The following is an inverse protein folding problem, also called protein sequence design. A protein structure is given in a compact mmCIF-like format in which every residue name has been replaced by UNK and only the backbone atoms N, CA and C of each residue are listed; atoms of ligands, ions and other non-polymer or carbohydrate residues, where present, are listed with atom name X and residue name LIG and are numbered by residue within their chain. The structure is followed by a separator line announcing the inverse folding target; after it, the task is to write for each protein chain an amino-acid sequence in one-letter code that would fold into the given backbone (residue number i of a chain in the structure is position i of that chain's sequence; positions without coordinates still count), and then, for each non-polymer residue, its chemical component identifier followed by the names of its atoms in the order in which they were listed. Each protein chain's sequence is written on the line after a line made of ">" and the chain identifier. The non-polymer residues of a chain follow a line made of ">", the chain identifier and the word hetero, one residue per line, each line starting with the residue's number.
data_IF_676862491951
#
_entry.id   IF_676862491951
#
_cell.length_a   1.000
_cell.length_b   1.000
_cell.length_c   1.000
_cell.angle_alpha   90.00
_cell.angle_beta   90.00
_cell.angle_gamma   90.00
#
_symmetry.space_group_name_H-M   'P 1'
#
loop_
_entity.id
_entity.type
_entity.pdbx_description
1 polymer ?
#
# COMPACT_ATOMS: atom_id res chain seq x y z
N UNK A 1 23.74 -8.93 -25.92
CA UNK A 1 22.63 -8.55 -25.91
C UNK A 1 21.62 -8.59 -23.77
N UNK A 2 22.22 -7.09 -23.41
CA UNK A 2 21.64 -6.79 -22.03
C UNK A 2 19.89 -7.23 -21.81
N UNK A 3 19.24 -7.88 -21.60
CA UNK A 3 18.21 -8.13 -21.25
C UNK A 3 17.39 -6.42 -21.04
N UNK A 4 16.43 -6.51 -21.49
CA UNK A 4 15.17 -4.65 -21.70
C UNK A 4 15.02 -4.39 -20.16
N UNK A 5 14.87 -5.35 -19.22
CA UNK A 5 14.54 -4.72 -18.02
C UNK A 5 15.31 -4.27 -16.75
N UNK A 6 16.86 -4.99 -17.24
CA UNK A 6 18.35 -4.99 -16.73
C UNK A 6 18.12 -3.39 -16.94
N UNK A 7 18.46 -3.33 -18.37
CA UNK A 7 18.85 -1.83 -18.80
C UNK A 7 17.83 -0.64 -18.18
N UNK A 8 16.29 -1.14 -18.42
CA UNK A 8 15.40 -0.06 -17.65
C UNK A 8 16.25 0.31 -16.17
N UNK A 9 16.17 -1.05 -15.33
CA UNK A 9 16.55 -0.67 -14.42
C UNK A 9 17.56 0.14 -13.68
N UNK A 10 18.53 0.07 -14.56
CA UNK A 10 19.81 0.59 -14.65
C UNK A 10 19.68 1.91 -14.43
N UNK A 11 18.99 2.47 -16.14
CA UNK A 11 18.34 4.22 -15.88
C UNK A 11 18.11 4.54 -15.30
N UNK A 12 16.75 3.92 -14.03
CA UNK A 12 16.17 3.88 -13.30
C UNK A 12 17.19 4.66 -11.68
N UNK A 13 17.65 3.55 -11.60
CA UNK A 13 18.86 4.12 -10.64
C UNK A 13 20.06 5.21 -10.84
N UNK A 14 20.19 5.74 -11.88
CA UNK A 14 20.65 6.91 -12.73
C UNK A 14 20.20 8.50 -11.81
N UNK A 15 18.42 8.28 -12.28
CA UNK A 15 17.37 9.01 -12.37
C UNK A 15 17.42 9.73 -11.20
N UNK A 16 17.40 8.73 -9.88
CA UNK A 16 17.15 9.37 -8.54
C UNK A 16 18.09 10.04 -7.99
N UNK A 17 19.18 10.35 -8.85
CA UNK A 17 20.43 11.48 -8.10
C UNK A 17 20.00 13.04 -9.17
N UNK A 18 18.84 13.03 -10.27
CA UNK A 18 19.46 14.41 -10.96
C UNK A 18 18.10 14.45 -11.39
N UNK A 19 16.81 14.09 -11.18
CA UNK A 19 15.45 14.67 -11.58
C UNK A 19 14.39 14.50 -10.51
N UNK A 20 13.12 14.90 -10.77
CA UNK A 20 11.95 14.86 -10.21
C UNK A 20 11.75 13.43 -10.14
N UNK A 21 11.43 12.91 -9.36
CA UNK A 21 10.49 11.41 -9.21
C UNK A 21 9.47 11.80 -9.59
N UNK A 22 9.25 10.00 -10.27
CA UNK A 22 7.65 10.18 -10.91
C UNK A 22 6.89 9.38 -9.86
N UNK A 23 6.29 9.88 -9.64
CA UNK A 23 4.79 9.28 -8.43
C UNK A 23 3.88 8.00 -8.64
N UNK A 24 4.08 7.24 -9.08
CA UNK A 24 2.60 6.10 -9.66
C UNK A 24 2.33 5.43 -8.22
N UNK A 25 0.65 5.89 -8.14
CA UNK A 25 -0.21 5.54 -7.35
C UNK A 25 -1.01 4.37 -7.91
N UNK A 26 -0.79 3.24 -6.95
CA UNK A 26 -1.65 2.11 -7.22
C UNK A 26 -2.70 1.41 -5.88
N UNK A 27 -3.92 1.57 -6.23
CA UNK A 27 -5.25 0.88 -5.75
C UNK A 27 -5.76 0.04 -6.35
N UNK A 28 -5.76 -0.86 -5.89
CA UNK A 28 -6.26 -2.78 -5.35
C UNK A 28 -7.62 -2.01 -4.98
N UNK A 29 -8.62 -3.05 -6.20
CA UNK A 29 -10.31 -2.41 -5.77
C UNK A 29 -10.55 -3.65 -5.97
N UNK A 30 -11.80 -4.09 -5.16
CA UNK A 30 -12.76 -5.10 -4.86
C UNK A 30 -14.33 -4.32 -4.31
N UNK A 31 -14.98 -4.00 -5.47
CA UNK A 31 -16.53 -3.78 -5.01
C UNK A 31 -15.79 -2.29 -3.57
N UNK A 32 -15.15 -1.37 -4.01
CA UNK A 32 -15.17 -0.51 -3.44
C UNK A 32 -15.86 1.44 -4.07
N UNK A 33 -17.10 0.54 -4.68
CA UNK A 33 -18.06 2.16 -4.91
C UNK A 33 -18.31 3.50 -3.95
N UNK A 34 -18.01 2.79 -3.02
CA UNK A 34 -18.36 3.78 -1.68
C UNK A 34 -17.56 4.57 -1.16
N UNK A 35 -16.22 4.22 -2.01
CA UNK A 35 -14.93 4.97 -1.16
C UNK A 35 -13.80 5.33 -2.03
N UNK A 36 -13.42 4.55 -3.25
CA UNK A 36 -12.19 5.00 -4.23
C UNK A 36 -12.91 6.55 -5.23
N UNK A 37 -14.02 6.88 -5.04
CA UNK A 37 -14.41 7.99 -5.23
C UNK A 37 -13.69 9.31 -4.88
N UNK A 38 -13.91 9.10 -3.41
CA UNK A 38 -13.41 10.23 -2.46
C UNK A 38 -11.81 10.32 -2.66
N UNK A 39 -11.68 9.34 -2.50
CA UNK A 39 -9.40 9.18 -2.91
C UNK A 39 -9.07 9.37 -4.56
N UNK A 40 -10.07 9.27 -5.01
CA UNK A 40 -9.50 9.74 -6.60
C UNK A 40 -9.33 11.33 -6.59
N UNK A 41 -10.60 11.91 -6.01
CA UNK A 41 -10.55 13.56 -5.65
C UNK A 41 -9.57 14.14 -5.24
N UNK A 42 -9.17 13.18 -3.83
CA UNK A 42 -7.90 13.46 -3.63
C UNK A 42 -6.83 13.61 -4.07
N UNK A 43 -6.56 12.64 -4.59
CA UNK A 43 -5.23 12.38 -5.22
C UNK A 43 -5.61 13.69 -6.39
N UNK A 44 -6.27 14.00 -7.50
CA UNK A 44 -6.40 15.10 -8.68
C UNK A 44 -5.90 16.42 -7.75
N UNK A 45 -5.96 16.33 -6.76
CA UNK A 45 -5.60 17.60 -5.73
C UNK A 45 -4.55 17.50 -5.52
N UNK A 46 -3.47 16.29 -5.64
CA UNK A 46 -2.68 16.67 -4.85
C UNK A 46 -1.51 16.50 -6.25
N UNK A 47 -0.39 17.44 -5.91
CA UNK A 47 0.79 17.28 -6.42
C UNK A 47 1.48 16.82 -6.70
N UNK A 48 2.20 16.66 -8.02
CA UNK A 48 3.44 15.78 -8.57
C UNK A 48 2.79 14.28 -8.21
N UNK A 49 1.53 13.96 -8.12
CA UNK A 49 1.53 12.43 -8.84
C UNK A 49 2.02 12.40 -10.26
N UNK A 50 2.58 11.26 -10.40
CA UNK A 50 2.44 11.66 -11.97
C UNK A 50 1.20 10.53 -12.44
N UNK A 51 1.22 9.48 -11.87
CA UNK A 51 0.39 8.87 -12.61
C UNK A 51 -0.78 8.35 -11.61
N UNK A 52 -1.66 7.86 -11.45
CA UNK A 52 -2.82 6.76 -10.76
C UNK A 52 -3.61 5.47 -11.66
N UNK A 53 -2.88 4.47 -10.94
CA UNK A 53 -3.74 3.20 -11.79
C UNK A 53 -4.37 2.29 -10.77
N UNK A 54 -5.78 2.34 -11.29
CA UNK A 54 -6.70 1.50 -10.01
C UNK A 54 -6.31 0.16 -10.46
N UNK A 55 -6.62 -0.78 -10.18
CA UNK A 55 -6.48 -2.55 -10.53
C UNK A 55 -7.71 -3.09 -9.91
N UNK A 56 -8.30 -3.41 -10.79
CA UNK A 56 -9.87 -4.02 -10.41
C UNK A 56 -9.69 -5.59 -9.91
N UNK A 57 -9.95 -6.01 -9.19
CA UNK A 57 -10.17 -7.60 -9.25
C UNK A 57 -11.40 -8.21 -9.63
N UNK A 58 -12.05 -7.89 -10.54
CA UNK A 58 -13.42 -8.15 -10.81
C UNK A 58 -14.77 -7.61 -10.39
N UNK A 59 -14.76 -6.09 -9.99
CA UNK A 59 -15.90 -5.81 -9.17
C UNK A 59 -17.40 -6.12 -9.89
N UNK A 60 -18.37 -6.52 -9.34
CA UNK A 60 -19.68 -6.31 -9.81
C UNK A 60 -20.34 -5.07 -9.13
N UNK A 61 -19.81 -3.99 -8.75
CA UNK A 61 -20.90 -3.04 -8.14
C UNK A 61 -19.98 -1.67 -9.74
N UNK A 62 -20.13 -0.51 -9.07
CA UNK A 62 -19.87 0.81 -10.21
C UNK A 62 -18.28 0.99 -9.88
N UNK A 63 -17.20 0.70 -9.20
CA UNK A 63 -15.94 0.84 -8.84
C UNK A 63 -15.45 1.11 -10.08
N UNK A 64 -15.81 -0.02 -11.24
CA UNK A 64 -14.42 0.25 -12.34
C UNK A 64 -15.24 1.51 -13.23
N UNK A 65 -16.56 1.94 -12.78
CA UNK A 65 -17.14 3.08 -13.79
C UNK A 65 -16.79 4.73 -13.05
N UNK A 66 -16.04 4.55 -12.01
CA UNK A 66 -15.35 5.69 -11.04
C UNK A 66 -14.43 5.70 -12.09
N UNK A 67 -13.55 5.01 -12.19
CA UNK A 67 -12.14 5.38 -13.01
C UNK A 67 -12.33 6.22 -14.19
N UNK A 68 -11.61 7.82 -13.94
CA UNK A 68 -12.15 8.37 -15.40
C UNK A 68 -10.68 8.79 -15.77
N UNK A 69 -10.15 9.17 -17.29
CA UNK A 69 -8.90 9.85 -17.05
C UNK A 69 -9.01 10.95 -16.25
N UNK A 70 -7.31 11.41 -15.70
CA UNK A 70 -6.57 10.80 -16.35
C UNK A 70 -5.90 9.52 -15.03
N UNK A 71 -6.98 8.96 -14.55
CA UNK A 71 -6.40 7.49 -14.18
C UNK A 71 -6.70 6.52 -14.31
N UNK A 72 -5.99 5.69 -14.97
CA UNK A 72 -6.28 4.57 -15.55
C UNK A 72 -6.44 2.85 -14.79
N UNK A 73 -7.29 2.31 -15.74
CA UNK A 73 -8.01 1.12 -14.92
C UNK A 73 -7.14 0.01 -15.69
N UNK A 74 -6.76 -0.47 -14.66
CA UNK A 74 -6.08 -2.34 -15.22
C UNK A 74 -7.04 -3.39 -14.59
N UNK A 75 -6.82 -4.49 -15.28
CA UNK A 75 -7.40 -5.76 -14.56
C UNK A 75 -6.89 -6.50 -14.05
N UNK A 76 -6.68 -6.86 -12.71
CA UNK A 76 -6.12 -8.17 -12.04
C UNK A 76 -7.00 -9.14 -11.70
N UNK A 77 -6.08 -10.32 -11.18
CA UNK A 77 -6.89 -11.68 -10.83
C UNK A 77 -7.58 -11.30 -9.42
N UNK A 78 -8.52 -12.38 -9.10
CA UNK A 78 -8.93 -12.03 -7.57
C UNK A 78 -8.03 -12.16 -6.21
N UNK A 79 -7.85 -11.47 -5.76
CA UNK A 79 -6.99 -11.47 -4.04
C UNK A 79 -5.88 -9.66 -4.37
N UNK A 80 -6.22 -9.59 -3.30
CA UNK A 80 -5.11 -8.02 -3.38
C UNK A 80 -4.13 -8.14 -3.72
N UNK A 81 -2.78 -9.18 -3.41
CA UNK A 81 -1.59 -9.29 -3.73
C UNK A 81 -1.60 -9.25 -5.48
N UNK A 82 -2.27 -10.05 -6.08
CA UNK A 82 -2.76 -9.86 -7.42
C UNK A 82 -2.67 -8.74 -8.19
N UNK A 83 -4.07 -7.91 -7.23
CA UNK A 83 -3.98 -6.44 -7.76
C UNK A 83 -3.29 -5.47 -7.23
N UNK A 84 -1.92 -5.58 -6.62
CA UNK A 84 -1.02 -4.98 -6.00
C UNK A 84 -0.34 -5.23 -7.15
N UNK A 85 0.43 -6.25 -7.94
CA UNK A 85 0.84 -6.77 -8.53
C UNK A 85 0.51 -5.73 -10.23
N UNK A 86 -0.33 -6.38 -10.36
CA UNK A 86 -0.70 -5.76 -12.25
C UNK A 86 -0.87 -4.57 -12.25
N UNK A 87 -1.16 -3.45 -10.46
CA UNK A 87 -1.41 -2.04 -10.67
C UNK A 87 0.09 -1.79 -11.38
N UNK A 88 0.82 -2.45 -10.37
CA UNK A 88 2.79 -2.26 -10.10
C UNK A 88 3.32 -2.79 -11.70
N UNK A 89 3.00 -3.78 -12.59
CA UNK A 89 3.20 -3.86 -14.09
C UNK A 89 3.26 -2.90 -14.89
N UNK A 90 1.74 -2.21 -14.47
CA UNK A 90 1.18 -1.24 -15.38
C UNK A 90 1.86 -0.21 -14.99
N UNK A 91 2.26 0.27 -14.09
CA UNK A 91 2.86 1.47 -13.30
C UNK A 91 4.49 2.17 -14.13
N UNK A 92 4.47 3.41 -14.66
CA UNK A 92 5.45 3.61 -15.33
C UNK A 92 6.61 4.61 -14.49
N UNK A 93 6.47 4.83 -13.02
CA UNK A 93 6.92 5.89 -12.68
C UNK A 93 8.37 5.15 -11.31
N UNK A 94 8.82 6.16 -11.12
CA UNK A 94 10.27 5.68 -10.78
C UNK A 94 9.88 5.28 -9.21
N UNK A 95 8.63 5.38 -8.33
CA UNK A 95 8.72 5.05 -7.42
C UNK A 95 6.38 4.86 -7.27
N UNK A 96 6.87 3.68 -6.65
CA UNK A 96 5.55 3.21 -6.12
C UNK A 96 4.84 3.60 -5.02
N UNK A 97 3.57 4.05 -4.72
CA UNK A 97 2.93 4.04 -4.05
C UNK A 97 1.45 3.28 -4.12
N UNK A 98 1.54 2.34 -3.03
CA UNK A 98 0.24 1.92 -2.81
C UNK A 98 -0.93 1.83 -1.45
N UNK A 99 -1.90 2.14 -1.83
CA UNK A 99 -3.14 2.84 -1.26
C UNK A 99 -4.10 1.89 -1.23
N UNK A 100 -4.88 1.71 -0.14
CA UNK A 100 -6.03 1.11 -0.06
C UNK A 100 -7.68 2.40 -0.71
N UNK A 101 -8.34 1.62 -1.43
CA UNK A 101 -9.39 2.66 -2.15
C UNK A 101 -10.12 3.36 -0.49
N UNK A 102 -10.17 3.10 0.72
CA UNK A 102 -10.83 3.65 2.03
C UNK A 102 -9.43 4.45 2.55
N UNK A 103 -8.08 4.84 2.04
CA UNK A 103 -7.41 5.46 2.99
C UNK A 103 -6.58 7.05 1.83
N UNK A 104 -7.45 8.30 2.37
CA UNK A 104 -7.04 9.49 2.09
C UNK A 104 -5.52 9.92 2.15
N UNK A 105 -4.68 9.86 1.03
CA UNK A 105 -3.27 10.80 1.49
C UNK A 105 -3.32 12.20 1.87
N UNK A 106 -2.24 12.73 2.72
CA UNK A 106 -2.39 14.18 2.32
C UNK A 106 -1.76 14.54 1.14
N UNK A 107 -2.23 16.15 0.90
CA UNK A 107 -2.04 16.28 -0.40
C UNK A 107 -0.71 16.58 -0.78
N UNK A 108 0.57 17.02 0.06
CA UNK A 108 1.95 17.06 -0.58
C UNK A 108 2.56 15.22 -0.45
N UNK A 109 1.85 14.43 -0.38
CA UNK A 109 1.87 12.51 -0.60
C UNK A 109 3.46 12.37 -1.26
N UNK A 110 3.80 13.25 -2.54
CA UNK A 110 4.62 12.91 -3.21
C UNK A 110 5.90 14.03 -3.03
N UNK A 111 5.55 14.89 -2.30
CA UNK A 111 7.03 15.52 -1.80
C UNK A 111 7.31 15.39 -0.35
N UNK A 112 6.30 14.19 0.66
CA UNK A 112 6.99 13.57 1.33
C UNK A 112 7.75 12.46 1.00
N UNK A 113 7.10 11.80 -0.24
CA UNK A 113 8.07 10.50 -0.67
C UNK A 113 9.35 11.23 -1.19
N UNK A 114 9.50 12.12 -2.01
CA UNK A 114 10.17 12.71 -3.05
C UNK A 114 11.28 13.05 -1.87
N UNK A 115 11.23 13.88 -0.67
CA UNK A 115 11.83 14.35 0.26
C UNK A 115 12.74 13.15 1.28
N UNK A 116 11.84 11.86 1.32
CA UNK A 116 12.47 10.76 1.98
C UNK A 116 13.47 10.08 1.37
N UNK A 117 13.09 9.94 -0.08
CA UNK A 117 14.04 8.50 -0.68
C UNK A 117 15.45 9.52 -1.72
N UNK A 118 15.44 11.02 -1.27
CA UNK A 118 16.61 11.62 -0.94
C UNK A 118 17.82 11.33 -0.28
N UNK A 119 17.40 10.45 0.56
CA UNK A 119 17.57 10.09 2.10
C UNK A 119 18.57 8.67 2.32
N UNK A 120 18.27 8.40 1.50
CA UNK A 120 19.18 6.74 1.34
C UNK A 120 18.06 5.58 1.80
N UNK A 121 16.85 5.85 1.17
CA UNK A 121 15.53 4.83 1.81
C UNK A 121 14.92 4.45 0.33
N UNK A 122 14.80 2.91 0.71
CA UNK A 122 14.13 2.39 -0.78
C UNK A 122 13.16 2.60 -0.56
N UNK A 123 12.33 2.66 0.41
CA UNK A 123 10.67 2.93 0.27
C UNK A 123 10.34 3.36 2.05
N UNK A 124 9.66 2.85 2.20
CA UNK A 124 8.08 3.24 3.72
C UNK A 124 6.92 3.07 4.01
N UNK A 125 6.26 3.76 5.00
CA UNK A 125 4.95 4.03 4.96
C UNK A 125 4.76 5.35 5.47
N UNK A 126 3.55 5.77 6.04
CA UNK A 126 3.27 6.84 6.80
C UNK A 126 2.67 7.04 7.75
N UNK A 127 2.95 7.54 8.69
CA UNK A 127 1.60 7.93 10.20
C UNK A 127 0.07 7.33 9.75
N UNK A 128 -0.64 6.47 10.26
CA UNK A 128 -2.46 6.87 9.86
C UNK A 128 -2.64 7.76 11.07
N UNK A 129 -3.90 8.09 10.83
CA UNK A 129 -4.82 8.60 11.42
C UNK A 129 -6.00 8.03 10.87
N UNK A 130 -7.18 7.44 12.34
CA UNK A 130 -8.12 6.96 12.92
C UNK A 130 -9.54 8.44 13.10
N UNK A 131 -9.89 8.99 12.61
CA UNK A 131 -10.78 10.50 12.87
C UNK A 131 -11.91 9.91 13.20
N UNK A 132 -12.59 8.93 13.27
CA UNK A 132 -13.45 7.93 13.65
C UNK A 132 -13.44 7.29 14.52
N UNK A 133 -12.14 6.76 14.88
CA UNK A 133 -11.77 5.26 16.08
C UNK A 133 -12.13 5.82 17.32
N UNK A 134 -12.43 7.19 18.03
CA UNK A 134 -12.50 7.34 19.21
C UNK A 134 -11.43 7.20 19.94
N UNK A 135 -11.20 6.71 21.55
CA UNK A 135 -10.28 6.77 22.22
C UNK A 135 -9.06 5.46 22.09
N UNK A 136 -9.95 4.10 21.37
CA UNK A 136 -9.10 3.36 20.96
C UNK A 136 -8.35 3.71 19.81
N UNK A 137 -8.94 4.42 18.78
CA UNK A 137 -7.72 5.08 17.36
C UNK A 137 -6.69 5.70 18.04
N UNK A 138 -7.33 6.49 19.04
CA UNK A 138 -6.30 7.49 19.16
C UNK A 138 -4.98 6.66 20.36
N UNK A 139 -5.50 5.55 21.31
CA UNK A 139 -4.02 4.60 21.41
C UNK A 139 -3.73 4.15 20.59
N UNK A 140 -3.57 3.44 19.72
CA UNK A 140 -3.84 3.01 18.13
C UNK A 140 -2.34 3.91 17.33
N UNK A 141 -2.65 5.26 17.21
CA UNK A 141 -2.21 6.43 16.94
C UNK A 141 -0.84 6.53 17.48
N UNK A 142 -0.70 6.08 18.94
CA UNK A 142 0.22 6.47 19.88
C UNK A 142 1.07 5.44 19.68
N UNK A 143 0.53 4.31 19.62
CA UNK A 143 1.21 2.79 19.54
C UNK A 143 1.61 2.74 18.20
N UNK A 144 1.59 3.39 17.02
CA UNK A 144 1.64 3.04 15.30
C UNK A 144 3.45 3.64 15.34
N UNK A 145 4.09 4.34 15.61
CA UNK A 145 5.52 4.42 15.73
C UNK A 145 6.18 3.53 16.48
N UNK A 146 5.92 3.12 17.51
CA UNK A 146 6.39 1.68 17.98
C UNK A 146 6.26 0.59 17.27
N UNK A 147 5.04 0.13 16.92
CA UNK A 147 4.93 -1.00 16.44
C UNK A 147 5.99 -0.70 15.05
N UNK A 148 6.25 0.38 14.26
CA UNK A 148 6.43 0.56 13.18
C UNK A 148 8.16 0.48 13.25
N UNK A 149 8.08 0.24 14.29
CA UNK A 149 10.04 -0.45 14.74
C UNK A 149 10.34 -1.70 14.15
N UNK A 150 9.41 -2.68 13.86
CA UNK A 150 9.65 -3.41 13.34
C UNK A 150 9.09 -3.35 11.94
N UNK A 151 9.30 -4.48 10.76
CA UNK A 151 8.83 -4.75 9.97
C UNK A 151 6.95 -5.66 9.40
N UNK A 152 6.23 -4.58 10.15
CA UNK A 152 4.60 -4.74 10.10
C UNK A 152 4.30 -3.69 9.95
N UNK A 153 3.77 -3.30 9.50
CA UNK A 153 3.16 -1.83 8.74
C UNK A 153 2.18 -2.52 7.69
N UNK A 154 1.36 -2.50 7.05
CA UNK A 154 0.26 -2.52 6.49
C UNK A 154 -0.45 -1.66 5.47
N UNK A 155 -1.08 -2.02 4.14
CA UNK A 155 -1.58 -1.20 3.28
C UNK A 155 -2.27 0.30 3.78
N UNK A 156 -2.92 0.03 4.56
CA UNK A 156 -3.89 1.05 5.27
C UNK A 156 -2.79 2.31 5.09
N UNK A 157 -1.36 2.03 5.98
CA UNK A 157 -0.32 3.05 6.28
C UNK A 157 -0.28 3.87 5.09
N UNK A 158 -0.46 3.14 3.97
CA UNK A 158 0.00 3.84 2.30
C UNK A 158 1.68 2.89 2.07
N UNK A 159 1.83 2.55 1.61
CA UNK A 159 3.33 1.45 1.63
C UNK A 159 3.66 2.60 0.55
N UNK A 160 4.82 2.93 0.24
CA UNK A 160 5.96 3.07 -0.75
C UNK A 160 6.94 2.69 -1.09
N UNK A 161 7.45 2.49 -2.41
CA UNK A 161 9.05 1.70 -2.50
C UNK A 161 9.12 2.06 -3.44
N UNK A 162 10.67 2.43 -4.14
CA UNK A 162 11.26 2.39 -5.35
C UNK A 162 10.91 1.38 -6.22
N UNK A 163 10.98 1.74 -7.47
CA UNK A 163 9.93 0.36 -8.09
C UNK A 163 11.18 -0.42 -8.54
N UNK A 164 12.91 0.01 -8.78
CA UNK A 164 13.69 -1.23 -8.80
C UNK A 164 14.10 -1.91 -7.47
N UNK A 165 13.42 -1.37 -6.56
CA UNK A 165 13.85 -2.23 -5.63
C UNK A 165 12.57 -2.93 -5.13
N UNK A 166 11.11 -2.76 -5.66
CA UNK A 166 9.91 -3.05 -5.69
C UNK A 166 10.09 -4.56 -6.50
N UNK A 167 10.85 -4.33 -7.65
CA UNK A 167 11.32 -5.40 -8.91
C UNK A 167 12.00 -6.33 -7.80
N UNK A 168 13.44 -5.80 -7.95
CA UNK A 168 14.76 -6.54 -7.01
C UNK A 168 14.02 -7.55 -5.87
N UNK A 169 13.04 -7.27 -5.17
CA UNK A 169 12.62 -7.60 -3.91
C UNK A 169 11.34 -8.89 -4.26
N UNK A 170 10.83 -9.18 -5.56
CA UNK A 170 9.73 -9.64 -5.88
C UNK A 170 8.71 -9.43 -5.81
N UNK A 171 8.14 -7.94 -5.80
CA UNK A 171 7.00 -7.42 -5.21
C UNK A 171 5.92 -8.16 -4.22
N UNK A 172 4.68 -8.12 -4.58
CA UNK A 172 3.95 -8.75 -3.65
C UNK A 172 4.17 -9.97 -3.97
N UNK A 173 3.24 -10.81 -3.05
CA UNK A 173 3.76 -12.52 -3.35
C UNK A 173 2.13 -12.82 -3.74
N UNK A 174 1.81 -13.75 -4.79
CA UNK A 174 0.70 -14.41 -4.53
C UNK A 174 -0.21 -15.17 -3.11
N UNK A 175 -0.87 -14.66 -2.38
CA UNK A 175 -1.62 -15.22 -0.82
C UNK A 175 -2.34 -14.42 -0.74
N UNK A 176 -3.20 -15.67 0.07
CA UNK A 176 -4.63 -14.77 0.13
C UNK A 176 -4.47 -13.76 1.31
N UNK A 177 -3.71 -13.84 2.19
CA UNK A 177 -3.41 -12.84 3.25
C UNK A 177 -1.85 -12.39 3.53
N UNK A 178 -1.61 -11.26 4.38
CA UNK A 178 -0.15 -10.82 4.91
C UNK A 178 0.49 -10.84 3.73
N UNK A 179 0.20 -11.02 2.46
CA UNK A 179 0.89 -10.31 0.91
C UNK A 179 2.00 -9.08 1.67
N UNK A 180 1.18 -8.26 2.24
CA UNK A 180 1.77 -6.99 2.91
C UNK A 180 3.33 -7.08 3.97
N UNK A 181 2.78 -7.63 4.69
CA UNK A 181 3.79 -7.95 5.45
C UNK A 181 4.90 -8.61 5.10
N UNK A 182 4.93 -9.65 4.27
CA UNK A 182 6.03 -10.56 3.35
C UNK A 182 6.48 -9.33 2.27
N UNK A 183 5.68 -8.64 1.57
CA UNK A 183 6.35 -7.68 0.58
C UNK A 183 7.43 -6.67 1.95
N UNK A 184 6.99 -6.17 2.92
CA UNK A 184 7.45 -4.80 4.03
C UNK A 184 8.85 -6.11 4.49
N UNK A 185 8.64 -7.15 5.02
CA UNK A 185 9.96 -7.69 5.23
C UNK A 185 11.09 -8.01 4.07
N UNK A 186 10.75 -8.04 2.76
CA UNK A 186 11.68 -8.37 1.78
C UNK A 186 12.36 -6.97 1.97
N UNK A 187 11.58 -5.76 1.59
CA UNK A 187 11.92 -4.54 1.08
C UNK A 187 12.63 -3.76 2.31
N UNK A 188 12.35 -3.96 3.68
CA UNK A 188 13.37 -3.92 4.63
C UNK A 188 14.69 -4.66 4.92
N UNK A 189 14.73 -5.42 3.83
CA UNK A 189 15.95 -6.48 4.11
C UNK A 189 16.85 -5.98 2.66
N UNK A 190 16.30 -4.93 2.28
CA UNK A 190 17.00 -4.91 0.83
C UNK A 190 17.28 -3.21 1.59
N UNK A 191 16.87 -2.54 1.93
CA UNK A 191 17.33 -1.25 2.48
C UNK A 191 16.26 -0.02 3.58
N UNK A 192 16.96 0.77 4.16
CA UNK A 192 16.57 1.55 5.08
C UNK A 192 15.04 2.24 4.45
N UNK A 193 13.96 1.96 5.64
CA UNK A 193 12.52 2.57 4.94
C UNK A 193 12.15 3.32 5.88
N UNK A 194 11.81 4.59 4.90
CA UNK A 194 11.41 5.91 5.94
C UNK A 194 9.97 5.72 6.75
N UNK A 195 9.74 6.40 8.02
CA UNK A 195 8.59 6.45 8.40
C UNK A 195 7.83 7.95 8.25
N UNK A 196 7.10 8.17 7.42
CA UNK A 196 6.88 9.64 6.96
C UNK A 196 5.01 10.22 7.61
N UNK A 197 5.75 11.87 8.37
CA UNK A 197 4.43 12.44 8.70
C UNK A 197 3.36 11.85 8.40
N UNK A 198 2.92 12.02 7.59
CA UNK A 198 2.01 11.56 6.80
C UNK A 198 0.41 12.82 6.66
N UNK A 199 -0.41 12.38 7.53
CA UNK A 199 -1.17 11.61 8.10
C UNK A 199 -1.98 10.33 6.28
N UNK A 200 -1.89 9.49 6.51
CA UNK A 200 -3.08 8.52 5.86
C UNK A 200 -3.57 8.00 6.48
N UNK A 201 -5.30 9.22 6.46
CA UNK A 201 -6.45 9.26 6.84
C UNK A 201 -7.46 7.72 6.36
N UNK A 202 -7.48 7.21 7.44
CA UNK A 202 -8.64 5.58 6.98
C UNK A 202 -9.84 6.03 7.42
N UNK A 203 -10.85 6.02 6.59
CA UNK A 203 -12.38 6.20 6.42
C UNK A 203 -13.11 4.94 6.77
N UNK A 204 -11.97 4.18 7.58
CA UNK A 204 -12.97 2.91 7.39
C UNK A 204 -13.49 2.50 9.08
N UNK A 205 -14.95 2.30 8.48
CA UNK A 205 -16.28 2.12 9.43
C UNK A 205 -15.86 1.30 9.82
N UNK A 206 -14.67 0.45 9.99
CA UNK A 206 -14.35 -0.86 10.86
C UNK A 206 -14.25 -0.72 12.17
N UNK A 207 -14.07 0.48 12.73
CA UNK A 207 -14.03 0.68 14.13
C UNK A 207 -15.03 1.15 14.91
N UNK A 208 -16.21 1.52 14.18
CA UNK A 208 -17.49 1.56 15.51
C UNK A 208 -17.93 0.72 16.48
N UNK A 209 -17.83 -0.45 15.77
CA UNK A 209 -18.69 -1.27 16.38
C UNK A 209 -18.37 -2.78 17.04
N UNK A 210 -16.43 -3.04 16.04
CA UNK A 210 -15.78 -4.16 16.37
C UNK A 210 -14.40 -4.07 16.70
N UNK A 211 -13.97 -3.14 17.69
CA UNK A 211 -12.50 -2.36 17.63
C UNK A 211 -11.22 -3.86 18.30
N UNK A 212 -12.19 -4.08 19.90
CA UNK A 212 -11.25 -5.04 20.41
C UNK A 212 -10.72 -5.88 19.73
N UNK A 213 -11.95 -6.86 19.32
CA UNK A 213 -12.04 -8.05 18.91
C UNK A 213 -11.54 -8.58 17.47
N UNK A 214 -11.60 -6.80 16.05
CA UNK A 214 -10.54 -6.89 15.29
C UNK A 214 -9.00 -6.77 15.85
N UNK A 215 -8.88 -6.13 16.96
CA UNK A 215 -7.33 -5.90 16.97
C UNK A 215 -7.07 -7.29 17.43
N UNK A 216 -7.41 -7.96 18.73
CA UNK A 216 -7.10 -9.50 19.55
C UNK A 216 -6.83 -10.01 17.67
N UNK A 217 -7.44 -10.49 16.51
CA UNK A 217 -7.83 -11.22 15.66
C UNK A 217 -6.61 -10.64 14.60
N UNK A 218 -6.33 -9.56 14.53
CA UNK A 218 -5.14 -9.13 13.58
C UNK A 218 -4.22 -9.66 14.49
N UNK A 219 -4.04 -9.41 15.97
CA UNK A 219 -2.72 -10.00 16.65
C UNK A 219 -2.40 -11.22 16.85
N UNK A 220 -3.38 -12.13 16.83
CA UNK A 220 -3.13 -13.60 16.74
C UNK A 220 -3.10 -14.21 15.04
N UNK A 221 -3.44 -13.39 14.34
CA UNK A 221 -2.78 -13.63 12.63
C UNK A 221 -1.34 -13.28 12.56
N UNK A 222 -0.58 -12.35 12.83
CA UNK A 222 0.11 -11.76 12.84
C UNK A 222 1.25 -12.53 13.78
N UNK A 223 0.58 -13.14 15.22
CA UNK A 223 1.78 -14.00 16.36
C UNK A 223 1.74 -15.63 15.34
N UNK A 224 0.72 -15.79 15.17
CA UNK A 224 0.31 -16.94 14.32
C UNK A 224 1.58 -16.93 12.54
N UNK A 225 1.26 -16.02 12.12
CA UNK A 225 2.23 -15.87 10.86
C UNK A 225 4.13 -15.79 11.53
N UNK A 226 4.22 -15.26 12.24
CA UNK A 226 5.35 -14.79 12.88
C UNK A 226 6.16 -16.28 13.44
N UNK A 227 5.43 -17.15 13.98
CA UNK A 227 5.30 -18.69 14.74
C UNK A 227 5.56 -19.73 12.79
N UNK A 228 5.11 -18.81 11.99
CA UNK A 228 5.25 -20.27 10.67
C UNK A 228 4.14 -20.62 10.02
N UNK A 229 3.07 -20.36 10.73
CA UNK A 229 1.65 -20.32 10.44
C UNK A 229 1.35 -20.10 8.76
N UNK A 230 1.43 -20.74 7.70
CA UNK A 230 1.23 -20.39 6.44
C UNK A 230 -0.04 -19.41 6.09
N UNK A 231 -0.19 -18.57 5.25
CA UNK A 231 -1.06 -17.44 4.81
C UNK A 231 -2.16 -18.53 4.48
N UNK A 232 -2.26 -19.39 3.83
CA UNK A 232 -3.26 -20.41 3.63
C UNK A 232 -3.79 -20.88 4.70
N UNK A 233 -3.64 -21.14 5.79
CA UNK A 233 -3.93 -21.88 7.21
C UNK A 233 -4.41 -20.44 7.59
N UNK A 234 -3.90 -19.44 7.42
CA UNK A 234 -4.54 -18.08 8.48
C UNK A 234 -5.61 -17.96 7.55
N UNK A 235 -5.64 -17.66 6.13
CA UNK A 235 -6.94 -17.28 5.26
C UNK A 235 -8.03 -18.35 5.98
N UNK A 236 -7.81 -19.26 6.29
CA UNK A 236 -8.90 -20.32 6.54
C UNK A 236 -9.48 -19.65 7.82
N UNK A 237 -8.79 -19.51 8.68
CA UNK A 237 -9.18 -19.50 10.25
C UNK A 237 -9.74 -17.53 10.18
N UNK A 238 -9.36 -16.89 9.29
CA UNK A 238 -9.90 -15.62 9.22
C UNK A 238 -11.34 -15.49 8.71
N UNK A 239 -11.62 -16.39 7.75
CA UNK A 239 -13.20 -16.50 7.08
C UNK A 239 -13.75 -17.31 8.24
N UNK A 240 -13.30 -18.43 9.61
CA UNK A 240 -14.70 -18.30 10.14
C UNK A 240 -14.51 -17.89 11.25
N UNK A 241 -13.61 -17.06 11.30
CA UNK A 241 -13.59 -16.28 12.86
C UNK A 241 -14.53 -14.68 12.28
N UNK A 242 -14.59 -14.72 10.96
CA UNK A 242 -15.71 -13.28 10.47
C UNK A 242 -16.91 -13.73 9.97
N UNK A 243 -17.48 -15.16 9.70
CA UNK A 243 -18.97 -15.37 9.43
C UNK A 243 -19.12 -15.65 10.67
#
# INVERSE_FOLDING_TARGET
>A
MLDGAQGLALRRCELYGKGALKLSVVIPTLNEEASLGSLLDRLRLAPDVHEVVVSDGGSSDRTAALVRPPHRLVHGEPGRGQQLRAGAEAATGDVLLFLHADVLPPVDVAAQISGSLSSDHVGGNFRLRYPEGGPLGRWLERLAPVYRRRPRYYGDSGIFARMDVYDACGGFPWVPIMEDVIFVRRLEAAGRTAYLPGPMVSASRRWRDREWRTLLLWGVMQTAFALGVTPWRLARFYRTARG
#
